data_IF_229488100569
#
_entry.id   IF_229488100569
#
_cell.length_a   1.000
_cell.length_b   1.000
_cell.length_c   1.000
_cell.angle_alpha   90.00
_cell.angle_beta   90.00
_cell.angle_gamma   90.00
#
_symmetry.space_group_name_H-M   'P 1'
#
loop_
_entity.id
_entity.type
_entity.pdbx_description
1 polymer ?
#
# COMPACT_ATOMS: atom_id res chain seq x y z
N UNK A 1 9.99 15.04 35.83
CA UNK A 1 9.28 14.29 34.48
C UNK A 1 10.93 14.70 33.85
N UNK A 2 11.65 13.85 33.41
CA UNK A 2 12.29 13.54 32.38
C UNK A 2 12.41 12.74 31.25
N UNK A 3 11.25 11.60 31.49
CA UNK A 3 11.64 9.88 30.88
C UNK A 3 10.36 10.69 29.41
N UNK A 4 9.88 11.53 29.30
CA UNK A 4 9.37 11.63 28.22
C UNK A 4 10.04 12.43 26.76
N UNK A 5 11.26 12.70 27.32
CA UNK A 5 12.24 13.46 26.46
C UNK A 5 13.10 12.39 25.50
N UNK A 6 12.95 10.89 26.22
CA UNK A 6 13.68 10.08 25.52
C UNK A 6 12.70 8.92 24.23
N UNK A 7 13.85 8.99 23.00
CA UNK A 7 13.37 7.89 22.30
C UNK A 7 12.64 6.68 22.42
N UNK A 8 11.02 6.32 22.38
CA UNK A 8 10.42 5.32 22.72
C UNK A 8 10.10 5.28 24.04
N UNK A 9 9.81 6.04 24.47
CA UNK A 9 8.82 6.09 25.98
C UNK A 9 7.68 6.64 25.33
N UNK A 10 6.45 5.62 25.87
CA UNK A 10 5.04 5.74 25.88
C UNK A 10 4.45 7.01 26.56
N UNK A 11 3.79 8.18 25.60
CA UNK A 11 2.71 8.54 26.60
C UNK A 11 1.72 7.70 27.41
N UNK A 12 1.49 8.57 28.59
CA UNK A 12 0.61 8.40 29.36
C UNK A 12 -0.73 8.87 29.68
N UNK A 13 -1.72 8.90 30.38
CA UNK A 13 -2.94 9.61 30.83
C UNK A 13 -2.68 10.81 31.27
N UNK A 14 -1.29 11.09 31.46
CA UNK A 14 -1.25 12.14 31.83
C UNK A 14 -0.25 13.91 30.52
N UNK A 15 -0.24 12.42 29.87
CA UNK A 15 0.17 13.46 28.20
C UNK A 15 -1.17 13.76 27.81
N UNK A 16 -1.88 12.34 27.58
CA UNK A 16 -3.10 12.87 26.78
C UNK A 16 -3.73 14.40 27.16
N UNK A 17 -3.79 13.97 29.02
CA UNK A 17 -4.88 15.18 29.24
C UNK A 17 -4.33 16.58 29.26
N UNK A 18 -2.32 16.40 29.59
CA UNK A 18 -1.78 17.86 28.88
C UNK A 18 -2.34 18.03 27.44
N UNK A 19 -1.57 17.32 26.65
CA UNK A 19 -2.69 17.41 25.01
C UNK A 19 -3.75 17.53 24.42
N UNK A 20 -4.69 17.34 25.38
CA UNK A 20 -6.43 17.69 25.28
C UNK A 20 -6.18 19.35 25.66
N UNK A 21 -5.54 19.31 26.75
CA UNK A 21 -5.95 21.09 27.53
C UNK A 21 -5.13 22.20 26.38
N UNK A 22 -4.04 21.94 25.80
CA UNK A 22 -2.79 22.06 24.79
C UNK A 22 -4.14 22.49 23.43
N UNK A 23 -4.42 21.24 23.40
CA UNK A 23 -5.03 21.79 21.84
C UNK A 23 -6.20 22.36 21.97
N UNK A 24 -7.32 22.22 23.14
CA UNK A 24 -8.16 22.61 23.51
C UNK A 24 -9.63 21.38 22.69
N UNK A 25 -8.96 20.31 22.34
CA UNK A 25 -9.51 19.49 22.16
C UNK A 25 -9.84 18.85 22.94
N UNK A 26 -11.33 17.67 22.74
CA UNK A 26 -11.37 16.45 23.89
C UNK A 26 -10.39 15.29 22.56
N UNK A 27 -9.62 14.24 23.69
CA UNK A 27 -9.07 13.35 22.88
C UNK A 27 -9.67 11.87 23.56
N UNK A 28 -10.25 11.19 22.48
CA UNK A 28 -10.55 9.91 22.84
C UNK A 28 -10.01 8.62 22.72
N UNK A 29 -9.57 8.06 23.41
CA UNK A 29 -8.74 6.50 23.29
C UNK A 29 -10.04 5.62 23.02
N UNK A 30 -10.15 4.41 22.11
CA UNK A 30 -10.74 3.28 21.90
C UNK A 30 -9.57 2.09 22.90
N UNK A 31 -9.45 1.62 23.72
CA UNK A 31 -9.00 0.47 24.30
C UNK A 31 -10.16 -0.39 25.02
N UNK A 32 -9.54 -1.89 24.96
CA UNK A 32 -10.36 -2.98 25.62
C UNK A 32 -12.31 -2.97 25.16
N UNK A 33 -12.26 -2.61 24.44
CA UNK A 33 -13.82 -2.09 23.15
C UNK A 33 -14.18 -1.18 24.18
N UNK A 34 -14.07 0.02 25.06
CA UNK A 34 -14.39 0.76 25.24
C UNK A 34 -13.76 1.95 24.77
N UNK A 35 -15.02 3.09 24.79
CA UNK A 35 -13.97 4.54 24.58
C UNK A 35 -13.89 5.58 25.75
N UNK A 36 -12.56 5.85 26.14
CA UNK A 36 -11.90 6.70 27.40
C UNK A 36 -12.08 8.03 27.04
N UNK A 37 -12.50 8.82 27.07
CA UNK A 37 -12.42 10.69 27.32
C UNK A 37 -11.28 10.85 28.07
N UNK A 38 -10.47 12.53 27.54
CA UNK A 38 -9.90 13.28 27.94
C UNK A 38 -10.35 14.22 27.47
N UNK A 39 -10.25 15.42 28.62
CA UNK A 39 -10.88 16.46 28.38
C UNK A 39 -10.37 17.68 28.74
N UNK A 40 -9.93 18.49 28.23
CA UNK A 40 -9.40 19.86 28.71
C UNK A 40 -9.92 20.41 29.99
N UNK A 41 -11.62 19.89 30.09
CA UNK A 41 -12.27 20.66 31.30
C UNK A 41 -12.07 19.88 32.96
N UNK A 42 -11.25 18.51 32.19
CA UNK A 42 -10.90 18.17 33.77
C UNK A 42 -9.42 18.69 34.02
N UNK A 43 -8.70 19.58 33.86
CA UNK A 43 -7.72 20.32 33.87
C UNK A 43 -8.30 21.76 34.31
N UNK A 44 -8.82 22.09 33.25
CA UNK A 44 -9.29 23.43 33.74
C UNK A 44 -10.70 24.32 33.04
N UNK A 45 -11.57 24.69 33.85
CA UNK A 45 -13.42 24.35 33.73
C UNK A 45 -13.58 25.52 32.55
N UNK A 46 -12.59 26.48 32.75
CA UNK A 46 -13.48 27.66 31.99
C UNK A 46 -12.79 27.67 30.45
N UNK A 47 -12.18 26.39 30.37
CA UNK A 47 -11.24 25.97 28.64
C UNK A 47 -12.61 26.18 27.45
N UNK A 48 -12.54 26.66 26.74
CA UNK A 48 -13.22 26.87 25.62
C UNK A 48 -12.91 25.65 24.70
N UNK A 49 -13.86 24.45 24.80
CA UNK A 49 -13.00 23.60 23.90
C UNK A 49 -13.88 23.08 22.77
N UNK A 50 -12.62 22.91 21.40
CA UNK A 50 -13.70 23.08 20.18
C UNK A 50 -14.81 22.07 20.52
N UNK A 51 -15.96 21.81 19.08
CA UNK A 51 -16.83 20.89 19.33
C UNK A 51 -16.19 19.52 18.47
N UNK A 52 -15.19 19.55 18.00
CA UNK A 52 -14.20 18.83 17.42
C UNK A 52 -13.36 18.07 17.89
N UNK A 53 -13.02 16.31 18.35
CA UNK A 53 -12.53 15.45 19.15
C UNK A 53 -11.74 14.96 18.04
N UNK A 54 -10.59 14.48 18.69
CA UNK A 54 -9.37 13.51 18.41
C UNK A 54 -9.55 12.53 18.77
N UNK A 55 -9.89 11.35 18.03
CA UNK A 55 -9.98 10.06 18.40
C UNK A 55 -8.56 9.11 17.89
N UNK A 56 -8.54 7.99 18.99
CA UNK A 56 -7.38 7.28 18.85
C UNK A 56 -7.76 5.78 19.37
N UNK A 57 -7.01 4.69 18.31
CA UNK A 57 -7.41 3.25 18.69
C UNK A 57 -6.16 2.77 19.01
N UNK A 58 -6.03 2.16 20.74
CA UNK A 58 -4.84 1.68 21.31
C UNK A 58 -4.79 -0.06 20.94
N UNK A 59 -3.83 -0.08 19.76
CA UNK A 59 -3.60 -1.57 19.65
C UNK A 59 -3.14 -2.37 20.78
N UNK A 60 -3.84 -2.80 21.40
CA UNK A 60 -3.23 -3.38 22.64
C UNK A 60 -2.02 -4.38 22.78
N UNK A 61 -1.55 -5.37 21.56
CA UNK A 61 -0.68 -5.99 21.52
C UNK A 61 1.04 -5.30 21.13
N UNK A 62 0.90 -4.10 20.56
CA UNK A 62 2.00 -2.96 20.49
C UNK A 62 2.39 -1.92 21.26
N UNK A 63 1.12 -1.81 22.23
CA UNK A 63 0.72 -0.04 22.61
C UNK A 63 1.30 1.10 21.71
N UNK A 64 0.45 0.38 20.82
CA UNK A 64 0.82 1.68 19.59
C UNK A 64 -0.80 2.51 19.36
N UNK A 65 -0.75 3.57 19.26
CA UNK A 65 -2.15 4.35 18.81
C UNK A 65 -2.25 5.03 17.59
N UNK A 66 -3.30 4.82 16.74
CA UNK A 66 -3.44 5.06 15.84
C UNK A 66 -4.75 6.32 15.45
N UNK A 67 -4.43 6.91 14.72
CA UNK A 67 -5.60 7.99 14.60
C UNK A 67 -6.92 7.74 13.88
N UNK A 68 -8.25 7.86 14.39
CA UNK A 68 -9.28 7.51 13.84
C UNK A 68 -9.98 8.62 13.11
N UNK A 69 -10.16 8.29 11.91
CA UNK A 69 -10.83 9.88 11.16
C UNK A 69 -12.27 9.68 11.45
N UNK A 70 -12.91 8.95 11.59
CA UNK A 70 -14.60 8.88 11.74
C UNK A 70 -14.79 7.90 12.81
N UNK A 71 -15.50 8.25 13.85
CA UNK A 71 -16.03 7.32 14.42
C UNK A 71 -18.18 7.44 13.97
N UNK A 72 -18.54 6.30 13.81
CA UNK A 72 -19.53 5.57 13.61
C UNK A 72 -20.23 5.12 14.47
N UNK A 73 -21.71 6.00 14.62
CA UNK A 73 -22.77 5.50 15.66
C UNK A 73 -23.22 4.04 15.33
N UNK A 74 -22.43 2.99 16.09
CA UNK A 74 -23.13 1.67 15.78
C UNK A 74 -23.69 1.45 14.88
N UNK A 75 -23.94 0.71 13.66
CA UNK A 75 -23.95 -0.78 13.14
C UNK A 75 -23.42 -1.36 13.01
N UNK A 76 -22.70 -2.62 13.70
CA UNK A 76 -21.77 -4.03 13.73
C UNK A 76 -21.47 -3.90 12.52
N UNK A 77 -20.33 -4.22 11.49
CA UNK A 77 -19.53 -5.64 11.04
C UNK A 77 -18.19 -5.06 11.34
N UNK A 78 -17.50 -6.41 11.46
CA UNK A 78 -16.41 -7.26 11.41
C UNK A 78 -15.50 -6.40 10.50
N UNK A 79 -14.39 -6.69 10.28
CA UNK A 79 -13.65 -7.34 9.39
C UNK A 79 -11.79 -7.00 9.70
N UNK A 80 -11.14 -8.14 9.70
CA UNK A 80 -9.54 -8.08 10.35
C UNK A 80 -8.35 -7.78 9.86
N UNK A 81 -7.72 -7.11 10.59
CA UNK A 81 -6.29 -6.49 10.19
C UNK A 81 -5.55 -7.51 9.41
N UNK A 82 -4.86 -7.14 8.40
CA UNK A 82 -3.89 -7.38 7.97
C UNK A 82 -3.08 -6.23 7.22
N UNK A 83 -1.96 -5.87 6.89
CA UNK A 83 -1.04 -5.11 6.10
C UNK A 83 -0.93 -4.14 5.78
N UNK A 84 -0.13 -3.10 6.89
CA UNK A 84 0.67 -2.42 6.59
C UNK A 84 1.87 -2.17 4.80
N UNK A 85 0.85 -1.49 4.04
CA UNK A 85 1.45 -0.99 2.90
C UNK A 85 1.11 0.02 1.93
N UNK A 86 -0.16 0.59 2.23
CA UNK A 86 -0.95 1.25 1.12
C UNK A 86 -1.54 2.63 1.76
N UNK A 87 -0.56 3.50 2.24
CA UNK A 87 -0.77 5.02 2.51
C UNK A 87 -1.42 5.65 1.33
N UNK A 88 -1.48 5.32 -0.25
CA UNK A 88 -1.97 5.82 -1.30
C UNK A 88 -3.29 5.61 -1.74
N UNK A 89 -3.95 4.59 -1.09
CA UNK A 89 -5.62 4.18 -1.11
C UNK A 89 -6.70 4.02 -0.32
N UNK A 90 -6.11 5.31 1.14
CA UNK A 90 -6.83 4.61 2.12
C UNK A 90 -7.70 6.35 1.77
N UNK A 91 -7.46 7.64 1.69
CA UNK A 91 -8.31 8.44 1.49
C UNK A 91 -9.15 7.91 0.30
N UNK A 92 -9.41 7.41 -0.53
CA UNK A 92 -10.11 7.44 -1.28
C UNK A 92 -11.50 6.35 -0.61
N UNK A 93 -11.22 6.02 0.17
CA UNK A 93 -12.67 5.60 0.53
C UNK A 93 -13.53 6.51 1.44
N UNK A 94 -13.10 7.75 1.74
CA UNK A 94 -13.82 8.94 2.19
C UNK A 94 -14.53 9.28 1.29
N UNK A 95 -14.36 9.47 -0.08
CA UNK A 95 -15.08 10.16 -1.02
C UNK A 95 -16.04 9.32 -1.69
N UNK A 96 -15.78 7.90 -1.66
CA UNK A 96 -16.44 7.07 -2.36
C UNK A 96 -18.11 6.26 -1.47
N UNK A 97 -18.25 6.65 -0.44
CA UNK A 97 -19.47 6.91 0.44
C UNK A 97 -19.81 7.61 0.30
N UNK A 98 -19.86 8.82 0.02
CA UNK A 98 -21.15 10.31 -0.24
C UNK A 98 -21.34 10.27 -1.51
N UNK A 99 -20.65 9.42 -2.54
CA UNK A 99 -21.33 9.58 -3.90
C UNK A 99 -22.40 8.41 -3.94
N UNK A 100 -21.80 7.40 -3.88
CA UNK A 100 -22.61 6.04 -4.01
C UNK A 100 -24.14 6.33 -2.84
N UNK A 101 -24.31 7.07 -1.95
CA UNK A 101 -24.96 7.27 -1.03
C UNK A 101 -26.33 8.20 -1.83
N UNK A 102 -25.61 9.19 -2.31
CA UNK A 102 -26.20 10.35 -3.21
C UNK A 102 -26.43 10.00 -4.53
N UNK A 103 -26.49 8.91 -5.03
CA UNK A 103 -26.45 8.24 -6.32
C UNK A 103 -27.96 7.39 -6.13
N UNK A 104 -28.01 6.86 -4.65
CA UNK A 104 -29.11 5.52 -4.71
C UNK A 104 -30.54 6.23 -4.00
N UNK A 105 -30.27 7.17 -3.36
CA UNK A 105 -31.32 8.35 -3.23
C UNK A 105 -32.00 8.85 -4.15
N UNK A 106 -31.56 9.42 -5.10
CA UNK A 106 -32.27 9.94 -6.42
C UNK A 106 -33.16 8.86 -7.35
N UNK A 107 -32.69 7.86 -7.05
CA UNK A 107 -33.36 6.30 -7.30
C UNK A 107 -34.54 5.89 -7.22
N UNK A 108 -34.87 6.16 -5.85
CA UNK A 108 -36.08 5.42 -5.28
C UNK A 108 -36.85 6.38 -5.05
N UNK A 109 -37.11 7.48 -5.19
CA UNK A 109 -38.51 8.49 -5.44
C UNK A 109 -39.28 7.99 -6.28
N UNK A 110 -39.10 7.37 -7.59
CA UNK A 110 -40.07 7.01 -8.63
C UNK A 110 -40.75 5.91 -8.17
N UNK A 111 -41.76 5.86 -7.50
CA UNK A 111 -42.76 4.76 -7.06
C UNK A 111 -43.47 4.37 -8.38
N UNK A 112 -43.41 3.13 -8.91
CA UNK A 112 -44.26 2.41 -10.10
C UNK A 112 -44.37 1.03 -8.73
N UNK A 113 -45.38 0.86 -8.78
CA UNK A 113 -45.75 -0.83 -8.20
C UNK A 113 -45.51 -1.31 -9.60
N UNK A 114 -44.70 -2.43 -9.85
CA UNK A 114 -44.69 -3.11 -11.17
C UNK A 114 -44.75 -4.65 -10.31
N UNK A 115 -46.17 -5.15 -10.91
CA UNK A 115 -45.99 -6.72 -10.48
C UNK A 115 -44.89 -8.01 -10.86
N UNK A 116 -45.29 -8.96 -9.93
CA UNK A 116 -44.02 -9.73 -10.37
C UNK A 116 -43.58 -10.46 -11.78
N UNK A 117 -44.93 -10.59 -12.57
CA UNK A 117 -44.39 -10.93 -13.77
C UNK A 117 -43.66 -10.12 -14.82
N UNK A 118 -43.99 -8.47 -14.13
CA UNK A 118 -43.75 -7.29 -15.36
C UNK A 118 -41.54 -7.22 -14.81
N UNK A 119 -41.72 -7.95 -13.93
CA UNK A 119 -40.00 -7.41 -13.27
C UNK A 119 -39.38 -8.28 -14.09
N UNK A 120 -39.71 -9.83 -14.00
CA UNK A 120 -39.07 -10.94 -14.65
C UNK A 120 -38.96 -10.53 -16.44
N UNK A 121 -40.33 -10.11 -17.04
CA UNK A 121 -39.88 -9.77 -18.16
C UNK A 121 -39.25 -8.59 -18.86
N UNK A 122 -39.01 -7.70 -17.61
CA UNK A 122 -37.91 -6.92 -18.10
C UNK A 122 -36.74 -6.93 -17.53
N UNK A 123 -36.56 -7.84 -16.77
CA UNK A 123 -35.24 -8.21 -16.51
C UNK A 123 -34.31 -9.55 -17.87
N UNK A 124 -35.74 -10.23 -18.19
CA UNK A 124 -35.10 -11.52 -19.43
C UNK A 124 -35.13 -9.98 -21.01
N UNK A 125 -35.21 -9.25 -20.86
CA UNK A 125 -35.21 -8.08 -21.75
C UNK A 125 -34.15 -7.38 -21.98
N UNK A 126 -33.46 -6.96 -20.48
CA UNK A 126 -32.26 -6.96 -19.96
C UNK A 126 -31.17 -7.47 -20.38
N UNK A 127 -31.24 -8.50 -20.29
CA UNK A 127 -30.48 -9.90 -20.05
C UNK A 127 -30.21 -10.10 -21.79
N UNK A 128 -30.95 -10.37 -22.72
CA UNK A 128 -30.98 -10.67 -23.82
C UNK A 128 -30.29 -9.29 -24.47
N UNK A 129 -31.02 -8.08 -23.98
CA UNK A 129 -29.75 -6.70 -24.49
C UNK A 129 -28.36 -6.74 -24.06
N UNK A 130 -27.95 -6.89 -22.68
CA UNK A 130 -26.30 -7.58 -22.76
C UNK A 130 -25.84 -8.15 -23.17
N UNK A 131 -26.85 -9.61 -23.80
CA UNK A 131 -26.24 -10.53 -24.98
C UNK A 131 -25.76 -9.55 -25.95
N UNK A 132 -26.56 -9.22 -26.43
CA UNK A 132 -26.68 -8.96 -28.11
C UNK A 132 -25.30 -7.64 -27.75
N UNK A 133 -25.12 -6.70 -26.97
CA UNK A 133 -23.94 -5.58 -26.72
C UNK A 133 -22.65 -6.59 -26.50
N UNK A 134 -22.78 -7.45 -26.15
CA UNK A 134 -21.51 -8.40 -25.58
C UNK A 134 -21.39 -8.70 -27.28
N UNK A 135 -22.41 -9.80 -28.30
CA UNK A 135 -22.07 -10.31 -29.14
C UNK A 135 -21.86 -9.12 -30.01
N UNK A 136 -22.44 -7.74 -30.33
CA UNK A 136 -21.38 -6.65 -31.04
C UNK A 136 -20.48 -5.88 -30.82
N UNK A 137 -20.17 -6.13 -29.31
CA UNK A 137 -18.73 -5.82 -29.19
C UNK A 137 -17.15 -6.77 -29.50
N UNK A 138 -17.94 -7.95 -29.25
CA UNK A 138 -16.84 -9.41 -29.99
C UNK A 138 -16.96 -8.90 -31.26
N UNK A 139 -18.16 -9.11 -32.12
CA UNK A 139 -18.17 -9.22 -33.54
C UNK A 139 -17.47 -7.79 -34.55
N UNK A 140 -17.73 -6.41 -33.74
CA UNK A 140 -17.28 -4.95 -34.68
C UNK A 140 -16.79 -4.69 -33.95
N UNK A 141 -15.24 -4.30 -34.44
CA UNK A 141 -13.98 -3.73 -34.16
C UNK A 141 -14.03 -2.31 -33.85
N UNK A 142 -14.98 -1.71 -35.27
CA UNK A 142 -15.33 -0.21 -34.50
C UNK A 142 -15.88 -0.03 -33.12
N UNK A 143 -17.04 -0.18 -33.14
CA UNK A 143 -17.90 -0.09 -31.80
C UNK A 143 -16.81 -0.41 -30.90
N UNK A 144 -15.95 -2.17 -30.80
CA UNK A 144 -14.99 -2.03 -29.75
C UNK A 144 -13.87 -0.84 -29.41
N UNK A 145 -13.62 -0.60 -30.63
CA UNK A 145 -12.53 0.81 -30.62
C UNK A 145 -13.17 2.15 -29.76
N UNK A 146 -14.10 2.29 -30.28
CA UNK A 146 -14.99 3.33 -29.99
C UNK A 146 -14.93 3.26 -28.34
N UNK A 147 -15.71 2.51 -27.64
CA UNK A 147 -15.54 1.84 -26.43
C UNK A 147 -14.32 2.14 -25.22
N UNK A 148 -13.42 1.17 -26.19
CA UNK A 148 -11.89 1.39 -25.38
C UNK A 148 -11.71 3.00 -25.84
N UNK A 149 -11.93 3.61 -26.37
CA UNK A 149 -11.65 5.21 -26.34
C UNK A 149 -12.19 6.21 -25.65
N UNK A 150 -13.52 5.82 -25.42
CA UNK A 150 -14.16 6.70 -24.91
C UNK A 150 -13.92 6.32 -23.00
N UNK A 151 -13.91 5.07 -22.81
CA UNK A 151 -12.92 4.75 -21.67
C UNK A 151 -11.69 5.64 -20.92
N UNK A 152 -10.90 5.09 -22.26
CA UNK A 152 -9.55 6.14 -21.86
C UNK A 152 -9.52 7.38 -21.63
N UNK A 153 -10.42 8.14 -22.25
CA UNK A 153 -10.55 9.55 -22.27
C UNK A 153 -11.60 9.82 -21.08
N UNK A 154 -12.31 9.27 -20.76
CA UNK A 154 -13.31 9.02 -19.10
C UNK A 154 -12.13 9.01 -17.85
N UNK A 155 -11.33 8.16 -18.28
CA UNK A 155 -10.14 7.66 -17.48
C UNK A 155 -9.22 8.89 -17.22
N UNK A 156 -8.71 9.57 -18.17
CA UNK A 156 -7.60 11.04 -18.46
C UNK A 156 -8.94 11.65 -17.73
N UNK A 157 -10.00 12.37 -17.99
CA UNK A 157 -10.53 13.66 -18.13
C UNK A 157 -11.39 13.31 -16.39
N UNK A 158 -11.33 12.32 -16.05
CA UNK A 158 -12.65 12.04 -14.79
C UNK A 158 -11.44 11.84 -13.34
N UNK A 159 -11.08 12.59 -12.60
CA UNK A 159 -10.39 12.06 -11.55
C UNK A 159 -11.01 11.13 -10.38
N UNK A 160 -11.75 11.32 -10.27
CA UNK A 160 -13.06 10.98 -9.22
C UNK A 160 -12.80 9.68 -9.82
N UNK A 161 -12.71 9.12 -11.37
CA UNK A 161 -13.29 7.79 -11.57
C UNK A 161 -11.93 6.69 -12.03
N UNK A 162 -11.59 7.65 -11.89
CA UNK A 162 -9.54 7.07 -11.90
C UNK A 162 -9.13 6.61 -11.01
N UNK A 163 -9.22 7.46 -10.09
CA UNK A 163 -8.98 6.93 -8.55
C UNK A 163 -9.93 5.80 -7.53
N UNK A 164 -11.61 5.98 -8.35
CA UNK A 164 -11.93 4.66 -7.98
C UNK A 164 -11.95 3.37 -8.77
N UNK A 165 -10.95 3.78 -10.06
CA UNK A 165 -10.58 2.27 -10.39
C UNK A 165 -9.14 2.00 -10.20
N UNK A 166 -8.52 2.91 -9.66
CA UNK A 166 -7.11 2.31 -9.04
C UNK A 166 -7.75 1.43 -7.47
N UNK A 167 -8.61 2.35 -6.60
CA UNK A 167 -8.98 1.73 -5.27
C UNK A 167 -9.86 0.45 -5.51
N UNK A 168 -10.28 -0.01 -6.28
CA UNK A 168 -11.04 -1.39 -7.10
C UNK A 168 -10.11 -2.27 -7.08
N UNK A 169 -8.78 -2.02 -8.33
CA UNK A 169 -8.13 -2.96 -8.36
C UNK A 169 -7.16 -3.17 -7.30
N UNK A 170 -6.17 -1.86 -6.34
CA UNK A 170 -5.71 -2.41 -4.98
C UNK A 170 -6.79 -3.26 -4.54
N UNK A 171 -7.59 -2.79 -4.08
CA UNK A 171 -8.87 -3.61 -3.37
C UNK A 171 -9.14 -5.03 -3.21
N UNK A 172 -8.55 -5.38 -4.65
CA UNK A 172 -8.77 -6.72 -5.70
C UNK A 172 -7.36 -7.51 -5.12
N UNK A 173 -5.93 -6.40 -5.22
CA UNK A 173 -4.44 -7.35 -5.53
C UNK A 173 -4.45 -7.78 -3.70
N UNK A 174 -5.30 -6.97 -2.79
CA UNK A 174 -5.25 -7.09 -1.69
C UNK A 174 -5.74 -8.31 -0.87
N UNK A 175 -7.03 -8.22 -1.15
CA UNK A 175 -8.16 -8.93 -0.68
C UNK A 175 -8.32 -11.03 -1.21
N UNK A 176 -8.16 -10.47 -2.95
CA UNK A 176 -8.00 -11.82 -3.32
C UNK A 176 -6.47 -12.21 -3.64
N UNK A 177 -6.08 -13.22 -3.33
CA UNK A 177 -4.85 -14.12 -3.46
C UNK A 177 -4.80 -14.55 -4.82
N UNK A 178 -5.89 -15.16 -5.23
CA UNK A 178 -5.56 -15.69 -6.74
C UNK A 178 -5.25 -14.71 -7.79
N UNK A 179 -5.81 -13.86 -7.66
CA UNK A 179 -5.68 -12.42 -8.53
C UNK A 179 -4.45 -11.77 -8.09
N UNK A 180 -3.88 -11.78 -7.09
CA UNK A 180 -2.18 -11.58 -6.97
C UNK A 180 -1.65 -12.60 -7.39
N UNK A 181 -1.70 -13.74 -7.45
CA UNK A 181 -0.47 -14.71 -7.81
C UNK A 181 -0.74 -14.76 -9.44
N UNK A 182 -1.92 -14.82 -10.14
CA UNK A 182 -1.76 -14.50 -11.66
C UNK A 182 -1.66 -13.46 -12.11
N UNK A 183 -1.32 -12.14 -11.65
CA UNK A 183 -1.12 -10.93 -12.25
C UNK A 183 0.84 -11.03 -11.66
N UNK A 184 1.37 -11.60 -10.75
CA UNK A 184 2.57 -12.25 -10.61
C UNK A 184 3.52 -12.98 -11.10
N UNK A 185 2.52 -14.12 -12.05
CA UNK A 185 3.01 -15.10 -12.98
C UNK A 185 2.87 -14.68 -14.41
N UNK A 186 2.23 -13.91 -14.51
CA UNK A 186 1.98 -13.38 -15.92
C UNK A 186 3.18 -11.89 -16.03
N UNK A 187 3.08 -11.69 -15.02
CA UNK A 187 4.52 -10.76 -15.08
C UNK A 187 6.02 -11.44 -14.99
N UNK A 188 6.04 -12.64 -14.52
CA UNK A 188 6.98 -13.69 -15.03
C UNK A 188 7.23 -14.14 -16.51
N UNK A 189 5.90 -14.56 -16.72
CA UNK A 189 5.91 -14.89 -18.07
C UNK A 189 6.25 -13.87 -18.95
N UNK A 190 5.93 -12.55 -18.93
CA UNK A 190 6.49 -11.92 -19.67
C UNK A 190 7.61 -11.52 -19.65
N UNK A 191 8.50 -11.84 -18.21
CA UNK A 191 9.83 -11.46 -18.23
C UNK A 191 10.81 -12.19 -19.09
N UNK A 192 10.28 -13.96 -18.61
CA UNK A 192 10.64 -15.29 -19.52
C UNK A 192 10.87 -14.71 -21.17
N UNK A 193 9.51 -14.59 -21.80
CA UNK A 193 9.40 -14.65 -23.40
C UNK A 193 9.25 -13.61 -24.01
N UNK A 194 9.25 -12.04 -23.47
CA UNK A 194 9.57 -10.94 -24.11
C UNK A 194 10.66 -10.01 -23.65
N UNK A 195 11.67 -10.37 -24.42
CA UNK A 195 12.91 -10.09 -24.72
C UNK A 195 13.08 -8.61 -24.62
N UNK A 196 12.45 -7.48 -24.83
CA UNK A 196 11.98 -5.91 -24.43
C UNK A 196 11.82 -5.95 -23.66
N UNK A 197 10.56 -6.23 -22.76
CA UNK A 197 10.36 -5.81 -21.80
C UNK A 197 11.28 -6.61 -20.33
N UNK A 198 11.62 -7.69 -21.18
CA UNK A 198 13.31 -7.71 -19.48
C UNK A 198 14.23 -6.99 -20.39
N UNK A 199 15.00 -6.03 -20.70
CA UNK A 199 15.76 -5.87 -20.90
C UNK A 199 15.36 -4.39 -20.67
N UNK A 200 14.11 -3.48 -20.75
CA UNK A 200 13.33 -2.01 -19.98
C UNK A 200 13.61 -2.66 -18.42
N UNK A 201 13.45 -3.90 -17.99
CA UNK A 201 12.78 -4.19 -16.89
C UNK A 201 14.48 -3.91 -16.61
N UNK A 202 15.47 -4.52 -16.35
CA UNK A 202 16.68 -4.63 -16.06
C UNK A 202 17.59 -3.30 -15.76
N UNK A 203 17.12 -2.55 -17.04
CA UNK A 203 17.69 -0.71 -17.30
C UNK A 203 17.13 -0.43 -16.15
N UNK A 204 15.48 -0.45 -15.70
CA UNK A 204 14.88 0.27 -15.00
C UNK A 204 15.31 0.06 -13.23
N UNK A 205 15.70 -1.03 -13.09
CA UNK A 205 16.61 -1.30 -11.55
C UNK A 205 17.92 -1.27 -11.78
N UNK A 206 18.81 -1.02 -12.74
CA UNK A 206 20.39 -0.55 -12.54
C UNK A 206 19.54 1.25 -12.50
N UNK A 207 19.05 1.96 -13.02
CA UNK A 207 19.03 3.25 -12.71
C UNK A 207 18.53 3.41 -11.51
N UNK A 208 17.15 2.55 -10.74
CA UNK A 208 16.87 2.35 -9.79
C UNK A 208 17.81 2.35 -8.63
N UNK A 209 19.02 1.35 -8.59
CA UNK A 209 19.69 0.95 -7.79
C UNK A 209 20.61 2.38 -7.82
N UNK A 210 21.07 3.03 -9.07
CA UNK A 210 21.91 3.74 -9.12
C UNK A 210 21.63 5.75 -8.31
N UNK A 211 20.36 5.82 -8.37
CA UNK A 211 19.51 6.70 -8.44
C UNK A 211 18.91 6.83 -6.56
N UNK A 212 18.06 5.74 -6.38
CA UNK A 212 17.79 5.11 -4.88
C UNK A 212 18.30 4.67 -3.98
N UNK A 213 18.90 5.30 -3.20
CA UNK A 213 19.86 5.25 -2.26
C UNK A 213 19.59 4.34 -1.24
N UNK A 214 18.17 4.13 -1.07
CA UNK A 214 17.57 3.73 0.16
C UNK A 214 17.28 2.28 -0.68
N UNK A 215 17.29 2.24 -1.60
CA UNK A 215 17.03 0.71 -2.27
C UNK A 215 17.80 0.49 -2.59
N UNK A 216 19.27 1.17 -2.66
CA UNK A 216 20.29 0.59 -3.04
C UNK A 216 20.99 -0.09 -1.50
N UNK A 217 20.82 0.39 -0.45
CA UNK A 217 21.33 0.15 0.66
C UNK A 217 20.29 -1.72 1.53
N UNK A 218 18.91 -1.39 1.27
CA UNK A 218 18.17 -2.54 1.67
C UNK A 218 18.47 -3.49 0.48
N UNK A 219 18.89 -2.98 -0.31
CA UNK A 219 19.73 -4.49 -1.34
C UNK A 219 20.71 -5.11 -0.80
N UNK A 220 21.79 -4.20 -0.68
CA UNK A 220 23.19 -4.76 -0.37
C UNK A 220 23.08 -5.32 1.49
N UNK A 221 21.93 -4.63 2.20
CA UNK A 221 21.88 -5.44 3.29
C UNK A 221 21.18 -6.79 3.48
N UNK A 222 19.97 -6.83 2.39
CA UNK A 222 19.44 -8.41 1.69
C UNK A 222 20.32 -9.34 1.78
N UNK A 223 21.51 -8.67 0.47
CA UNK A 223 22.81 -9.47 0.01
C UNK A 223 23.17 -9.89 0.94
N UNK A 224 23.71 -9.10 2.03
CA UNK A 224 25.14 -9.34 3.50
C UNK A 224 24.14 -10.67 3.94
N UNK A 225 23.09 -10.46 4.85
CA UNK A 225 22.12 -11.29 5.70
C UNK A 225 21.72 -12.49 4.79
N UNK A 226 21.30 -12.94 3.38
CA UNK A 226 21.35 -13.83 3.11
C UNK A 226 22.81 -14.51 2.40
N UNK A 227 23.68 -13.87 2.70
CA UNK A 227 25.44 -15.07 2.88
C UNK A 227 26.07 -14.68 4.28
N UNK A 228 25.11 -14.12 5.05
CA UNK A 228 25.56 -14.56 6.75
C UNK A 228 24.45 -16.13 7.04
N UNK A 229 23.39 -15.89 6.76
CA UNK A 229 21.92 -16.68 7.19
C UNK A 229 22.13 -18.48 6.41
N UNK A 230 22.55 -18.18 4.97
CA UNK A 230 22.49 -19.17 4.12
C UNK A 230 23.39 -19.99 3.74
N UNK A 231 23.85 -20.97 4.52
CA UNK A 231 25.16 -21.85 4.13
C UNK A 231 25.41 -22.20 3.01
N UNK A 232 24.48 -23.08 2.28
CA UNK A 232 24.86 -23.28 0.95
C UNK A 232 25.13 -21.88 -0.09
N UNK A 233 24.34 -21.08 -0.06
CA UNK A 233 24.78 -19.82 -0.65
C UNK A 233 26.04 -19.46 -1.00
N UNK A 234 26.43 -19.11 0.83
CA UNK A 234 27.71 -18.66 0.59
C UNK A 234 28.58 -19.75 0.42
N UNK A 235 28.73 -20.90 0.91
CA UNK A 235 29.47 -22.21 0.04
C UNK A 235 29.82 -22.03 -1.08
N UNK A 236 28.81 -21.69 -1.82
CA UNK A 236 28.31 -21.84 -3.54
C UNK A 236 29.39 -20.70 -4.01
N UNK A 237 29.12 -19.32 -2.97
CA UNK A 237 29.41 -17.90 -3.87
C UNK A 237 31.01 -18.08 -3.36
N UNK A 238 31.80 -18.75 -2.40
CA UNK A 238 33.55 -18.92 -1.75
C UNK A 238 34.01 -19.58 -3.36
N UNK A 239 33.27 -21.01 -3.81
CA UNK A 239 33.82 -21.53 -4.69
C UNK A 239 33.66 -21.22 -6.23
N UNK A 240 32.70 -20.68 -6.13
CA UNK A 240 32.44 -19.75 -7.35
C UNK A 240 33.96 -18.80 -7.56
N UNK A 241 33.97 -18.13 -6.50
CA UNK A 241 34.99 -17.19 -6.34
C UNK A 241 36.68 -17.82 -6.24
N UNK A 242 36.68 -18.81 -5.87
CA UNK A 242 37.84 -19.82 -6.24
C UNK A 242 37.88 -20.27 -7.59
N UNK A 243 37.14 -20.57 -8.20
CA UNK A 243 37.06 -21.46 -9.51
C UNK A 243 37.78 -20.01 -10.65
N UNK A 244 36.68 -18.74 -10.31
CA UNK A 244 37.24 -17.62 -11.04
C UNK A 244 38.50 -17.34 -10.75
N UNK A 245 38.85 -17.38 -9.81
CA UNK A 245 40.27 -16.88 -9.63
C UNK A 245 41.25 -18.17 -10.16
N UNK A 246 41.09 -19.59 -10.01
CA UNK A 246 41.85 -20.34 -11.25
C UNK A 246 41.80 -19.93 -12.60
N UNK A 247 40.87 -19.85 -12.75
CA UNK A 247 40.46 -20.17 -14.55
C UNK A 247 40.32 -18.47 -14.79
N UNK A 248 39.57 -17.73 -14.40
CA UNK A 248 39.49 -16.17 -15.30
C UNK A 248 41.19 -15.63 -14.64
N UNK A 249 42.05 -15.45 -15.80
CA UNK A 249 43.42 -14.64 -15.33
C UNK A 249 43.47 -13.06 -15.19
N UNK A 250 42.18 -12.36 -16.05
CA UNK A 250 41.52 -11.01 -15.43
C UNK A 250 41.00 -10.73 -14.46
N UNK A 251 40.57 -11.61 -14.04
CA UNK A 251 39.84 -11.73 -12.76
C UNK A 251 41.13 -11.84 -11.31
N UNK A 252 41.49 -12.83 -11.60
CA UNK A 252 42.67 -13.13 -10.71
C UNK A 252 43.56 -11.84 -10.84
N UNK A 253 44.01 -11.35 -11.48
CA UNK A 253 44.97 -10.06 -11.55
C UNK A 253 44.82 -8.79 -10.99
N UNK A 254 43.05 -9.11 -11.43
CA UNK A 254 42.42 -7.52 -10.41
C UNK A 254 42.36 -7.75 -9.14
N UNK A 255 42.02 -9.25 -8.58
CA UNK A 255 41.83 -9.21 -7.47
C UNK A 255 43.28 -9.25 -6.72
N UNK A 256 44.55 -9.46 -7.44
CA UNK A 256 45.45 -9.10 -6.70
C UNK A 256 46.30 -7.76 -6.64
N UNK A 257 46.17 -7.18 -7.49
CA UNK A 257 46.10 -5.44 -7.41
C UNK A 257 45.04 -4.67 -6.55
N UNK A 258 44.09 -4.91 -6.10
CA UNK A 258 43.42 -4.72 -5.44
C UNK A 258 43.88 -5.17 -3.60
N UNK A 259 44.29 -6.07 -3.53
CA UNK A 259 44.85 -6.97 -2.18
C UNK A 259 45.98 -5.96 -2.23
N UNK A 260 46.76 -5.80 -3.10
CA UNK A 260 48.29 -4.64 -2.69
C UNK A 260 47.65 -3.35 -2.23
N UNK A 261 46.92 -2.92 -3.15
CA UNK A 261 46.02 -1.17 -3.10
C UNK A 261 46.05 -1.15 -1.64
N UNK A 262 44.93 -2.70 -0.93
CA UNK A 262 44.21 -2.41 0.66
C UNK A 262 45.61 -2.02 1.45
N UNK A 263 46.46 -3.12 1.11
CA UNK A 263 47.44 -3.27 2.00
C UNK A 263 48.37 -2.25 1.84
N UNK A 264 48.84 -1.04 1.19
CA UNK A 264 48.95 -0.24 1.34
C UNK A 264 48.17 0.97 1.73
N UNK A 265 47.00 1.13 1.67
CA UNK A 265 46.23 2.08 2.54
C UNK A 265 46.20 1.82 3.65
N UNK A 266 46.51 0.70 4.06
CA UNK A 266 46.22 0.18 5.52
C UNK A 266 47.57 0.34 6.43
N UNK A 267 48.26 0.58 5.64
CA UNK A 267 50.22 0.69 6.17
C UNK A 267 50.08 2.41 6.42
N UNK A 268 49.65 3.11 5.76
CA UNK A 268 49.45 4.68 6.14
C UNK A 268 48.26 4.92 7.27
N UNK A 269 47.82 3.76 7.38
CA UNK A 269 46.82 4.35 8.82
C UNK A 269 47.11 3.89 9.83
N UNK A 270 48.31 3.16 10.27
CA UNK A 270 49.26 2.98 11.50
C UNK A 270 50.67 3.76 11.39
N UNK A 271 50.38 4.69 10.65
CA UNK A 271 51.48 5.34 10.82
C UNK A 271 51.18 7.11 11.61
N UNK A 272 50.19 7.28 12.00
CA UNK A 272 49.76 7.90 12.39
C UNK A 272 48.89 8.38 13.76
#
# INVERSE_FOLDING_TARGET
MRKMKEPKTMGTELEFLAAAHFMQADIYTFTNNKWIKYSAHQMDKDINVENEAIYLHHVEKSSHYEFVMNVEGNRVHNLPEKSKKIEDCTSVKYDFDQISRNNCTNAKNNNTLLNETQVDLTDLRRKRRRELEKMRYCQNDTVRDKKKRSCKETYSNNAIYRSLKIYKVCMKYINDETYRQDLIEKGKMKYIHDLDYRQRMKKKGKLKYEVDEKYRDNLIEKGKRKYEENEAYRANMIENGKKRYKEEEAYRSSMITKGKQKYEEMKHIGKT
#
